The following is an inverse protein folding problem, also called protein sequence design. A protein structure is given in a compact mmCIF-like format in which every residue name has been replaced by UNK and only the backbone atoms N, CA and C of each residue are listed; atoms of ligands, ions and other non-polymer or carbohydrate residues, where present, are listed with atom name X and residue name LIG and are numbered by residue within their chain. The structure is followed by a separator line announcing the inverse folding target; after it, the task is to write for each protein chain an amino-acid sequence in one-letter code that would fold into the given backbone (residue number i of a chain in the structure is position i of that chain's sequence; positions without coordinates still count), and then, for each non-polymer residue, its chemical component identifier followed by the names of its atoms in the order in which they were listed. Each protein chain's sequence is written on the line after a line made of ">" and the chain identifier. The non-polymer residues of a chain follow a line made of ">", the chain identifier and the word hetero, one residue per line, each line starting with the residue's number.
data_IF_165110737125
#
_entry.id   IF_165110737125
#
_cell.length_a   1.000
_cell.length_b   1.000
_cell.length_c   1.000
_cell.angle_alpha   90.00
_cell.angle_beta   90.00
_cell.angle_gamma   90.00
#
_symmetry.space_group_name_H-M   'P 1'
#
loop_
_entity.id
_entity.type
_entity.pdbx_description
1 polymer ?
#
# COMPACT_ATOMS: atom_id res chain seq x y z
N UNK A 1 -16.21 19.19 -17.90
CA UNK A 1 -16.28 20.20 -16.63
C UNK A 1 -14.46 19.92 -16.41
N UNK A 2 -14.16 20.66 -15.63
CA UNK A 2 -12.55 20.55 -15.58
C UNK A 2 -12.04 20.51 -13.76
N UNK A 3 -11.40 19.33 -14.14
CA UNK A 3 -11.47 18.10 -13.49
C UNK A 3 -9.81 18.55 -12.17
N UNK A 4 -10.00 18.83 -11.25
CA UNK A 4 -9.06 18.92 -10.35
C UNK A 4 -8.01 17.82 -9.79
N UNK A 5 -6.57 17.97 -10.87
CA UNK A 5 -5.52 16.42 -10.48
C UNK A 5 -4.88 16.80 -9.21
N UNK A 6 -4.79 16.01 -7.83
CA UNK A 6 -3.78 15.93 -6.97
C UNK A 6 -3.10 14.88 -6.68
N UNK A 7 -2.16 15.17 -6.31
CA UNK A 7 -0.95 13.96 -6.47
C UNK A 7 -1.28 13.21 -5.20
N UNK A 8 -1.26 11.69 -4.81
CA UNK A 8 -1.01 11.30 -3.02
C UNK A 8 -0.41 10.39 -3.29
N UNK A 9 1.00 10.35 -1.90
CA UNK A 9 1.70 9.54 -1.94
C UNK A 9 2.03 8.68 -0.59
N UNK A 10 1.54 7.79 -0.54
CA UNK A 10 1.70 7.09 0.94
C UNK A 10 1.84 5.43 0.61
N UNK A 11 2.44 4.50 1.67
CA UNK A 11 2.44 3.41 1.80
C UNK A 11 2.92 2.70 0.65
N UNK A 12 4.06 3.43 0.11
CA UNK A 12 4.98 3.26 -1.44
C UNK A 12 3.76 2.96 -2.47
N UNK A 13 2.73 3.66 -2.04
CA UNK A 13 2.21 4.31 -3.63
C UNK A 13 1.97 5.24 -4.15
N UNK A 14 1.76 5.85 -5.27
CA UNK A 14 2.33 6.72 -5.86
C UNK A 14 1.24 7.42 -6.94
N UNK A 15 -0.18 8.05 -6.61
CA UNK A 15 -1.17 8.25 -7.41
C UNK A 15 -1.70 9.56 -7.97
N UNK A 16 -1.88 9.92 -9.04
CA UNK A 16 -3.06 11.36 -9.41
C UNK A 16 -4.40 10.70 -9.09
N UNK A 17 -5.06 11.29 -9.19
CA UNK A 17 -6.33 11.55 -8.59
C UNK A 17 -7.03 12.96 -9.13
N UNK A 18 -8.20 12.46 -9.98
CA UNK A 18 -9.20 13.07 -10.21
C UNK A 18 -10.27 13.91 -9.90
N UNK A 19 -10.15 14.67 -9.32
CA UNK A 19 -11.37 15.54 -8.10
C UNK A 19 -12.26 16.48 -8.75
N UNK A 20 -13.49 16.13 -8.68
CA UNK A 20 -14.51 17.50 -8.92
C UNK A 20 -14.23 18.38 -8.35
N UNK A 21 -15.09 19.58 -8.34
CA UNK A 21 -14.71 21.39 -7.65
C UNK A 21 -15.00 21.06 -6.82
N UNK A 22 -16.23 20.01 -6.29
CA UNK A 22 -16.82 19.33 -4.82
C UNK A 22 -15.30 18.76 -4.16
N UNK A 23 -14.54 18.56 -4.62
CA UNK A 23 -13.44 17.65 -3.86
C UNK A 23 -13.63 15.83 -4.21
N UNK A 24 -14.72 15.40 -4.83
CA UNK A 24 -15.04 14.14 -4.95
C UNK A 24 -14.11 13.19 -5.95
N UNK A 25 -13.42 12.41 -5.61
CA UNK A 25 -12.79 11.64 -6.68
C UNK A 25 -13.28 11.32 -7.51
N UNK A 26 -13.73 11.43 -8.63
CA UNK A 26 -13.95 10.24 -10.01
C UNK A 26 -12.82 9.61 -10.74
N UNK A 27 -11.75 9.82 -10.28
CA UNK A 27 -10.96 8.29 -11.11
C UNK A 27 -9.16 8.93 -10.42
N UNK A 28 -8.38 7.89 -10.54
CA UNK A 28 -6.96 8.08 -10.28
C UNK A 28 -6.74 7.07 -11.16
N UNK A 29 -4.92 7.62 -11.67
CA UNK A 29 -3.65 7.04 -12.25
C UNK A 29 -2.67 6.30 -11.13
N UNK A 30 -2.51 5.08 -11.57
CA UNK A 30 -1.26 4.72 -10.55
C UNK A 30 0.16 5.16 -11.64
N UNK A 31 1.10 6.02 -10.72
CA UNK A 31 1.90 6.58 -11.75
C UNK A 31 3.50 5.68 -12.09
N UNK A 32 2.86 4.21 -11.22
CA UNK A 32 4.24 3.56 -11.23
C UNK A 32 3.71 2.79 -12.63
N UNK A 33 2.28 2.46 -12.82
CA UNK A 33 1.95 1.08 -13.68
C UNK A 33 1.36 2.08 -15.01
N UNK A 34 1.22 3.12 -14.76
CA UNK A 34 0.00 4.31 -16.32
C UNK A 34 -1.19 3.60 -15.93
N UNK A 35 -1.83 2.24 -14.98
CA UNK A 35 -3.07 2.74 -15.12
C UNK A 35 -4.18 3.37 -14.83
N UNK A 36 -5.28 3.36 -15.35
CA UNK A 36 -6.28 4.55 -14.84
C UNK A 36 -7.53 3.71 -14.60
N UNK A 37 -7.78 4.04 -13.14
CA UNK A 37 -9.28 3.42 -12.81
C UNK A 37 -10.29 4.56 -12.94
N UNK A 38 -11.26 4.70 -13.18
CA UNK A 38 -12.22 5.33 -13.35
C UNK A 38 -13.42 4.66 -12.18
N UNK A 39 -13.68 5.81 -11.68
CA UNK A 39 -14.45 5.52 -10.40
C UNK A 39 -15.83 6.11 -10.55
N UNK A 40 -15.97 6.45 -10.97
CA UNK A 40 -17.39 6.94 -11.94
C UNK A 40 -17.97 7.44 -13.36
N UNK A 41 -18.86 6.10 -13.99
CA UNK A 41 -18.73 5.95 -15.25
C UNK A 41 -19.47 6.93 -16.15
N UNK A 42 -19.98 8.20 -15.88
CA UNK A 42 -20.45 9.70 -16.02
C UNK A 42 -19.57 10.47 -16.46
N UNK A 43 -18.33 10.68 -15.61
CA UNK A 43 -17.19 11.15 -15.88
C UNK A 43 -15.77 10.21 -16.52
N UNK A 44 -16.29 9.37 -17.48
CA UNK A 44 -15.46 8.68 -17.44
C UNK A 44 -14.50 9.45 -18.77
N UNK A 45 -14.32 9.49 -19.81
CA UNK A 45 -14.17 10.71 -20.53
C UNK A 45 -13.08 11.88 -20.45
N UNK A 46 -13.89 12.31 -19.36
CA UNK A 46 -12.90 13.26 -18.49
C UNK A 46 -12.07 13.02 -17.97
N UNK A 47 -12.32 11.92 -16.84
CA UNK A 47 -10.94 11.31 -16.27
C UNK A 47 -9.75 10.42 -17.13
N UNK A 48 -10.23 10.27 -17.95
CA UNK A 48 -9.29 9.42 -18.84
C UNK A 48 -8.40 10.69 -19.97
N UNK A 49 -9.31 11.96 -20.08
CA UNK A 49 -8.40 12.38 -20.91
C UNK A 49 -7.82 13.63 -19.70
N UNK A 50 -7.92 14.01 -19.05
CA UNK A 50 -7.42 14.56 -18.12
C UNK A 50 -5.81 13.93 -17.23
N UNK A 51 -6.06 12.90 -16.97
CA UNK A 51 -4.91 11.88 -16.16
C UNK A 51 -4.12 11.61 -17.37
N UNK A 52 -4.42 11.34 -18.70
CA UNK A 52 -3.22 11.11 -19.57
C UNK A 52 -2.58 12.34 -20.02
N UNK A 53 -3.12 13.73 -19.85
CA UNK A 53 -2.64 14.66 -20.02
C UNK A 53 -1.52 14.74 -19.04
N UNK A 54 -1.55 14.54 -17.51
CA UNK A 54 -0.73 15.02 -16.46
C UNK A 54 0.17 13.61 -16.63
N UNK A 55 0.08 12.59 -16.88
CA UNK A 55 0.78 11.28 -16.32
C UNK A 55 2.45 11.26 -17.00
N UNK A 56 2.48 12.06 -18.02
CA UNK A 56 3.67 12.02 -18.62
C UNK A 56 4.76 13.22 -17.60
N UNK A 57 3.99 14.35 -16.89
CA UNK A 57 4.92 15.08 -16.27
C UNK A 57 5.14 14.25 -14.75
N UNK A 58 5.19 13.45 -14.97
CA UNK A 58 5.45 12.22 -12.88
C UNK A 58 6.31 11.21 -13.70
N UNK A 59 5.93 10.95 -14.86
CA UNK A 59 6.80 9.19 -15.57
C UNK A 59 8.35 9.96 -15.97
N UNK A 60 8.28 11.38 -16.34
CA UNK A 60 9.59 11.59 -16.32
C UNK A 60 10.54 12.35 -14.89
N UNK A 61 10.05 11.54 -13.75
CA UNK A 61 11.25 11.44 -12.33
C UNK A 61 11.36 9.94 -12.14
N UNK A 62 10.78 8.80 -12.47
CA UNK A 62 11.53 7.76 -12.38
C UNK A 62 13.21 7.99 -12.74
N UNK A 63 14.07 8.82 -12.25
CA UNK A 63 15.44 8.37 -12.18
C UNK A 63 15.43 7.05 -11.02
N UNK A 64 15.83 5.66 -11.21
CA UNK A 64 16.08 4.93 -11.00
C UNK A 64 16.07 5.05 -9.49
N UNK A 65 15.36 4.84 -9.01
CA UNK A 65 15.18 5.02 -7.59
C UNK A 65 16.93 3.24 -7.14
N UNK A 66 17.72 4.32 -6.38
CA UNK A 66 18.81 3.21 -5.94
C UNK A 66 17.61 2.39 -5.60
N UNK A 67 17.92 1.00 -5.43
CA UNK A 67 17.04 0.10 -4.44
C UNK A 67 17.41 0.89 -3.28
N UNK A 68 16.41 0.93 -2.52
CA UNK A 68 16.52 0.97 -0.90
C UNK A 68 17.52 0.57 -0.38
N UNK A 69 18.86 0.88 0.29
CA UNK A 69 19.92 -0.78 0.30
C UNK A 69 19.00 -1.05 1.39
N UNK A 70 19.26 -2.09 1.13
CA UNK A 70 18.34 -3.51 1.99
C UNK A 70 18.54 -2.91 3.32
N UNK A 71 17.82 -2.42 4.09
CA UNK A 71 17.51 -2.03 5.35
C UNK A 71 17.76 -3.47 6.25
N UNK A 72 19.41 -3.41 6.70
CA UNK A 72 19.98 -4.99 6.96
C UNK A 72 18.98 -5.53 8.06
N UNK A 73 18.25 -6.27 7.52
CA UNK A 73 17.37 -7.28 7.77
C UNK A 73 17.79 -7.72 9.46
N UNK A 74 17.09 -7.46 10.60
CA UNK A 74 17.88 -7.61 11.75
C UNK A 74 18.16 -8.95 11.66
N UNK A 75 18.88 -9.38 11.82
CA UNK A 75 19.32 -10.42 12.46
C UNK A 75 18.87 -11.21 13.94
N UNK A 76 17.66 -12.16 13.63
CA UNK A 76 16.73 -12.89 14.74
C UNK A 76 18.10 -13.81 15.20
N UNK A 77 17.78 -13.76 16.56
CA UNK A 77 18.24 -14.93 17.41
C UNK A 77 18.09 -16.63 16.57
N UNK A 78 18.50 -16.73 16.93
CA UNK A 78 18.41 -18.47 16.83
C UNK A 78 17.26 -18.78 17.74
N UNK A 79 16.41 -19.51 16.84
CA UNK A 79 15.30 -20.87 17.48
C UNK A 79 15.80 -21.78 18.51
N UNK A 80 15.32 -21.42 20.13
CA UNK A 80 15.53 -22.42 21.07
C UNK A 80 14.29 -22.95 21.01
N UNK A 81 14.39 -24.24 21.61
CA UNK A 81 13.58 -25.13 22.24
C UNK A 81 12.38 -24.23 22.24
N UNK A 82 12.66 -23.63 23.59
CA UNK A 82 11.55 -22.79 24.46
C UNK A 82 10.67 -22.15 23.39
N UNK A 83 11.26 -21.32 22.70
CA UNK A 83 10.45 -20.60 21.34
C UNK A 83 9.43 -21.57 20.66
N UNK A 84 10.02 -22.58 20.42
CA UNK A 84 9.42 -23.51 19.44
C UNK A 84 7.60 -23.56 19.78
N UNK A 85 6.76 -23.17 19.42
CA UNK A 85 5.23 -23.33 19.82
C UNK A 85 5.21 -24.79 19.28
N UNK A 86 5.59 -25.16 18.48
CA UNK A 86 5.11 -27.16 18.00
C UNK A 86 5.75 -27.84 19.59
N UNK A 87 6.63 -27.47 20.16
CA UNK A 87 6.83 -28.55 21.39
C UNK A 87 6.16 -27.60 22.79
N UNK A 88 5.86 -26.54 22.78
CA UNK A 88 5.36 -25.63 23.45
C UNK A 88 4.16 -24.60 23.31
N UNK A 89 2.94 -25.57 23.77
CA UNK A 89 1.76 -24.79 22.69
C UNK A 89 1.48 -24.12 24.03
N UNK A 90 0.83 -22.54 23.38
CA UNK A 90 1.52 -21.24 24.41
C UNK A 90 -0.23 -21.61 24.82
N UNK A 91 -0.02 -21.80 26.54
CA UNK A 91 -1.11 -21.85 27.60
C UNK A 91 -0.98 -23.19 28.51
N UNK A 92 -0.55 -24.35 27.70
CA UNK A 92 -0.42 -25.58 27.96
C UNK A 92 0.30 -25.62 29.34
N UNK A 93 1.10 -24.83 30.06
CA UNK A 93 1.94 -24.95 31.07
C UNK A 93 0.40 -24.21 32.09
N UNK A 94 -0.04 -23.37 32.08
CA UNK A 94 -1.55 -22.98 32.62
C UNK A 94 -2.42 -23.84 33.48
N UNK A 95 -2.38 -24.89 32.06
CA UNK A 95 -3.88 -26.03 31.80
C UNK A 95 -2.81 -26.89 32.74
N UNK A 96 -1.86 -27.23 32.60
CA UNK A 96 -1.17 -28.28 33.69
C UNK A 96 -1.30 -28.04 35.12
N UNK A 97 -1.29 -26.48 35.38
CA UNK A 97 -1.41 -26.37 36.55
C UNK A 97 -2.66 -26.07 37.06
N UNK A 98 -4.03 -26.08 36.77
CA UNK A 98 -5.47 -25.75 36.80
C UNK A 98 -5.63 -26.92 37.11
N UNK A 99 -5.33 -27.89 36.16
CA UNK A 99 -5.71 -29.61 36.71
C UNK A 99 -5.04 -30.34 38.02
N UNK A 100 -3.67 -29.68 38.64
CA UNK A 100 -3.08 -30.45 39.54
C UNK A 100 -3.55 -29.85 41.21
N UNK A 101 -4.73 -28.60 40.47
CA UNK A 101 -5.09 -27.48 41.55
C UNK A 101 -6.21 -28.64 42.09
N UNK A 102 -6.63 -29.46 42.05
CA UNK A 102 -7.77 -29.98 42.46
C UNK A 102 -8.13 -31.20 43.38
#
# INVERSE_FOLDING_TARGET
>A
MELKVTRWQRFGHDRLYANLPDGIAVGWADLKTGDITVLRAEYRDDVIAVLTKHLPNYLGTARPARAPEAEARPTLPRLTPADDLAANPPGESLRLLLTGSG
#
